data_IF_825475043916
#
_entry.id   IF_825475043916
#
_cell.length_a   1.000
_cell.length_b   1.000
_cell.length_c   1.000
_cell.angle_alpha   90.00
_cell.angle_beta   90.00
_cell.angle_gamma   90.00
#
_symmetry.space_group_name_H-M   'P 1'
#
loop_
_entity.id
_entity.type
_entity.pdbx_description
1 polymer ?
#
# COMPACT_ATOMS: atom_id res chain seq x y z
N UNK A 1 8.10 10.37 17.55
CA UNK A 1 9.58 11.13 16.74
C UNK A 1 10.10 10.02 15.62
N UNK A 2 9.89 8.62 15.99
CA UNK A 2 10.29 7.94 15.71
C UNK A 2 9.53 7.20 14.36
N UNK A 3 8.18 6.93 14.67
CA UNK A 3 7.29 6.82 13.19
C UNK A 3 7.09 7.77 12.28
N UNK A 4 7.34 9.12 12.97
CA UNK A 4 7.01 10.57 12.47
C UNK A 4 8.56 10.25 11.26
N UNK A 5 9.38 9.71 11.59
CA UNK A 5 10.53 9.94 10.69
C UNK A 5 10.24 8.93 9.22
N UNK A 6 10.00 7.58 10.03
CA UNK A 6 9.55 6.65 9.15
C UNK A 6 8.32 7.07 8.01
N UNK A 7 7.44 8.01 8.33
CA UNK A 7 6.22 8.14 7.48
C UNK A 7 7.16 8.99 6.40
N UNK A 8 8.45 9.26 6.21
CA UNK A 8 9.12 10.51 5.24
C UNK A 8 9.97 9.47 3.91
N UNK A 9 9.88 8.56 5.01
CA UNK A 9 11.01 6.89 3.77
C UNK A 9 9.73 6.53 3.53
N UNK A 10 8.29 6.14 3.97
CA UNK A 10 7.53 5.56 3.18
C UNK A 10 6.56 6.20 1.53
N UNK A 11 6.61 7.10 2.49
CA UNK A 11 6.27 8.34 1.24
C UNK A 11 6.93 8.41 -0.15
N UNK A 12 8.46 8.40 0.37
CA UNK A 12 9.27 8.22 -1.03
C UNK A 12 8.95 6.78 -1.50
N UNK A 13 8.85 6.33 -0.72
CA UNK A 13 9.07 4.36 -0.98
C UNK A 13 7.71 4.32 -2.06
N UNK A 14 6.75 4.93 -1.79
CA UNK A 14 5.32 4.22 -2.56
C UNK A 14 5.48 4.78 -4.41
N UNK A 15 6.27 6.34 -4.18
CA UNK A 15 5.69 6.54 -5.42
C UNK A 15 7.30 6.31 -5.85
N UNK A 16 8.55 6.17 -5.84
CA UNK A 16 9.52 5.18 -6.68
C UNK A 16 8.74 3.93 -6.86
N UNK A 17 8.51 3.12 -6.10
CA UNK A 17 7.51 1.92 -6.68
C UNK A 17 6.60 2.00 -7.92
N UNK A 18 5.54 3.11 -7.83
CA UNK A 18 4.99 3.65 -9.05
C UNK A 18 5.40 4.09 -10.03
N UNK A 19 6.67 4.51 -10.07
CA UNK A 19 7.61 5.06 -10.92
C UNK A 19 8.22 4.49 -11.29
N UNK A 20 8.86 3.32 -10.98
CA UNK A 20 9.35 2.00 -11.50
C UNK A 20 8.65 1.30 -12.12
N UNK A 21 7.36 0.84 -11.89
CA UNK A 21 6.60 -0.02 -12.01
C UNK A 21 5.86 0.52 -13.60
N UNK A 22 5.94 2.16 -13.98
CA UNK A 22 5.12 2.48 -15.33
C UNK A 22 6.91 2.83 -16.23
N UNK A 23 7.87 3.17 -15.37
CA UNK A 23 8.58 3.29 -16.53
C UNK A 23 9.55 1.76 -17.39
N UNK A 24 8.90 0.75 -16.62
CA UNK A 24 8.59 -1.08 -17.20
C UNK A 24 7.99 -1.42 -17.95
N UNK A 25 6.69 -1.01 -17.84
CA UNK A 25 5.40 -1.16 -18.42
C UNK A 25 5.43 -0.39 -19.67
N UNK A 26 5.00 -0.60 -20.96
CA UNK A 26 4.47 0.07 -22.01
C UNK A 26 3.29 0.19 -22.15
N UNK A 27 2.45 -0.26 -20.68
CA UNK A 27 0.87 0.24 -20.57
C UNK A 27 0.76 0.98 -19.23
N UNK A 28 -0.27 1.61 -19.45
CA UNK A 28 -1.07 2.08 -18.36
C UNK A 28 -0.89 0.93 -17.02
N UNK A 29 -0.16 1.47 -15.95
CA UNK A 29 -0.54 0.46 -14.87
C UNK A 29 -2.22 1.08 -13.56
N UNK A 30 -2.41 1.93 -14.27
CA UNK A 30 -3.68 2.96 -13.22
C UNK A 30 -4.93 1.49 -13.25
N UNK A 31 -4.96 1.28 -14.16
CA UNK A 31 -6.14 -0.44 -14.20
C UNK A 31 -5.90 -0.91 -12.60
N UNK A 32 -4.32 -1.43 -12.75
CA UNK A 32 -3.85 -2.49 -11.88
C UNK A 32 -3.86 -1.81 -10.51
N UNK A 33 -3.00 -0.60 -10.10
CA UNK A 33 -3.21 0.09 -8.96
C UNK A 33 -4.70 0.16 -8.68
N UNK A 34 -5.96 0.61 -8.91
CA UNK A 34 -7.54 0.76 -8.37
C UNK A 34 -7.13 -0.69 -8.51
N UNK A 35 -7.56 -1.90 -9.00
CA UNK A 35 -7.66 -3.51 -8.26
C UNK A 35 -7.22 -3.97 -7.15
N UNK A 36 -5.91 -3.00 -6.99
CA UNK A 36 -5.07 -3.40 -5.68
C UNK A 36 -5.46 -2.72 -4.95
N UNK A 37 -5.89 -1.48 -5.03
CA UNK A 37 -6.51 -0.60 -4.03
C UNK A 37 -7.69 -0.70 -2.99
N UNK A 38 -9.10 -1.54 -4.25
CA UNK A 38 -10.07 -2.30 -3.72
C UNK A 38 -9.71 -3.58 -2.99
N UNK A 39 -8.80 -4.20 -3.01
CA UNK A 39 -8.57 -5.61 -2.48
C UNK A 39 -7.64 -5.05 -1.14
N UNK A 40 -6.46 -4.12 -1.10
CA UNK A 40 -6.34 -3.58 -0.03
C UNK A 40 -7.35 -3.17 1.08
N UNK A 41 -7.98 -2.24 0.46
CA UNK A 41 -9.02 -1.33 0.89
C UNK A 41 -9.63 -2.66 1.65
N UNK A 42 -10.64 -3.50 1.26
CA UNK A 42 -10.89 -4.21 1.91
C UNK A 42 -9.76 -5.53 3.07
N UNK A 43 -8.92 -5.66 2.64
CA UNK A 43 -8.19 -6.62 3.88
C UNK A 43 -8.14 -5.84 4.80
N UNK A 44 -7.82 -4.20 4.94
CA UNK A 44 -7.69 -3.36 5.92
C UNK A 44 -8.95 -2.68 6.74
N UNK A 45 -9.72 -3.34 6.14
CA UNK A 45 -11.47 -2.91 6.55
C UNK A 45 -11.97 -4.39 7.36
N UNK A 46 -11.76 -5.58 7.25
CA UNK A 46 -12.19 -6.88 7.58
C UNK A 46 -11.50 -7.28 8.80
N UNK A 47 -12.39 -8.10 9.63
CA UNK A 47 -12.03 -8.06 11.14
C UNK A 47 -10.90 -9.58 10.82
N UNK A 48 -9.41 -8.91 11.51
CA UNK A 48 -8.57 -10.07 11.96
C UNK A 48 -8.18 -10.55 13.19
N UNK A 49 -7.87 -11.60 13.53
CA UNK A 49 -7.81 -12.11 14.37
C UNK A 49 -6.26 -12.16 15.19
N UNK A 50 -4.90 -12.06 14.14
CA UNK A 50 -4.00 -11.44 14.66
C UNK A 50 -3.81 -9.95 14.51
N UNK A 51 -3.22 -9.54 15.71
CA UNK A 51 -2.79 -7.69 15.35
C UNK A 51 -1.39 -8.16 14.59
N UNK A 52 -1.13 -7.14 13.40
CA UNK A 52 0.22 -7.03 12.75
C UNK A 52 0.17 -5.57 12.17
N UNK A 53 1.10 -4.74 11.88
CA UNK A 53 1.39 -3.61 11.21
C UNK A 53 0.29 -3.13 10.27
N UNK A 54 -0.15 -4.14 9.57
CA UNK A 54 -1.12 -4.16 8.30
C UNK A 54 -1.90 -5.48 8.37
N UNK A 55 -2.49 -5.81 9.65
CA UNK A 55 -3.65 -6.53 9.70
C UNK A 55 -4.83 -5.62 9.78
N UNK A 56 -6.16 -6.28 9.73
CA UNK A 56 -7.64 -5.62 9.20
C UNK A 56 -7.79 -5.30 11.10
N UNK A 57 -9.21 -5.11 11.10
CA UNK A 57 -9.30 -4.70 12.75
C UNK A 57 -9.72 -6.02 13.16
N UNK A 58 -8.76 -5.83 14.87
CA UNK A 58 -8.68 -6.84 15.66
C UNK A 58 -10.34 -6.90 15.80
N UNK A 59 -10.39 -8.45 16.19
CA UNK A 59 -11.54 -9.25 17.11
C UNK A 59 -11.35 -9.31 18.38
#
# INVERSE_FOLDING_TARGET
KFYLSLLRSEARHYQDYLTLAQQVSDDDISPRIQLFGEIEATLISTPDNEFRFHSGVPV
#
